data_IF_312932327185
#
_entry.id   IF_312932327185
#
_cell.length_a   1.000
_cell.length_b   1.000
_cell.length_c   1.000
_cell.angle_alpha   90.00
_cell.angle_beta   90.00
_cell.angle_gamma   90.00
#
_symmetry.space_group_name_H-M   'P 1'
#
loop_
_entity.id
_entity.type
_entity.pdbx_description
1 polymer ?
2 non-polymer ?
3 non-polymer ?
4 non-polymer ?
5 water ?
#
# COMPACT_ATOMS: atom_id res chain seq x y z
N UNK A 36 -26.81 -6.96 -9.90
CA UNK A 36 -26.07 -7.71 -10.97
C UNK A 36 -25.16 -8.81 -10.42
N UNK A 37 -24.98 -9.86 -11.22
CA UNK A 37 -24.13 -11.02 -10.86
C UNK A 37 -23.28 -11.39 -12.08
N UNK A 38 -22.49 -10.42 -12.53
CA UNK A 38 -21.70 -10.54 -13.76
C UNK A 38 -20.28 -11.06 -13.54
N UNK A 39 -19.82 -11.07 -12.29
CA UNK A 39 -18.41 -11.36 -11.99
C UNK A 39 -17.45 -10.25 -12.42
N UNK A 40 -17.91 -9.00 -12.42
CA UNK A 40 -17.09 -7.84 -12.74
C UNK A 40 -17.12 -6.73 -11.66
N UNK A 41 -17.94 -6.89 -10.62
CA UNK A 41 -18.09 -5.83 -9.62
C UNK A 41 -16.89 -5.69 -8.72
N UNK A 42 -16.72 -4.49 -8.20
CA UNK A 42 -15.66 -4.22 -7.26
C UNK A 42 -15.80 -5.01 -5.97
N UNK A 43 -14.65 -5.41 -5.42
CA UNK A 43 -14.62 -6.03 -4.12
C UNK A 43 -14.11 -5.06 -3.07
N UNK A 44 -14.94 -4.83 -2.04
CA UNK A 44 -14.64 -3.85 -1.01
C UNK A 44 -13.92 -4.42 0.21
N UNK A 45 -13.42 -5.65 0.08
CA UNK A 45 -12.52 -6.26 1.06
C UNK A 45 -11.14 -6.52 0.42
N UNK A 46 -10.90 -5.85 -0.71
CA UNK A 46 -9.64 -5.93 -1.43
C UNK A 46 -9.00 -4.56 -1.47
N UNK A 47 -7.82 -4.44 -0.87
CA UNK A 47 -7.12 -3.16 -0.65
C UNK A 47 -5.86 -3.11 -1.45
N UNK A 48 -5.70 -2.11 -2.29
CA UNK A 48 -4.54 -2.04 -3.14
C UNK A 48 -3.69 -0.85 -2.73
N UNK A 49 -2.43 -1.09 -2.32
CA UNK A 49 -1.56 -0.02 -1.82
C UNK A 49 -1.13 0.93 -2.94
N UNK A 50 -1.45 2.20 -2.73
CA UNK A 50 -1.32 3.23 -3.76
C UNK A 50 -0.42 4.37 -3.28
N UNK A 51 0.43 4.85 -4.18
CA UNK A 51 1.40 5.87 -3.86
C UNK A 51 1.11 7.08 -4.73
N UNK A 52 1.03 8.27 -4.11
CA UNK A 52 0.65 9.52 -4.74
C UNK A 52 1.80 10.51 -4.81
N UNK A 53 3.02 10.01 -4.85
CA UNK A 53 4.20 10.84 -4.72
C UNK A 53 4.95 11.11 -6.01
N UNK A 54 4.35 10.74 -7.15
CA UNK A 54 4.99 10.94 -8.43
C UNK A 54 4.67 12.33 -8.95
N UNK A 55 5.60 12.96 -9.66
CA UNK A 55 5.32 14.25 -10.29
C UNK A 55 5.57 14.25 -11.78
N UNK A 56 4.99 15.24 -12.46
CA UNK A 56 5.32 15.48 -13.85
C UNK A 56 5.51 16.96 -14.10
N UNK A 57 6.22 17.25 -15.17
CA UNK A 57 6.38 18.62 -15.59
C UNK A 57 5.02 19.26 -15.85
N UNK A 58 4.09 18.47 -16.41
CA UNK A 58 2.78 19.02 -16.77
C UNK A 58 2.05 19.62 -15.58
N UNK A 59 2.04 18.91 -14.46
CA UNK A 59 1.32 19.34 -13.27
C UNK A 59 2.20 19.94 -12.16
N UNK A 60 3.32 19.29 -11.86
CA UNK A 60 4.13 19.66 -10.69
C UNK A 60 5.34 20.50 -11.05
N UNK A 61 5.64 20.60 -12.33
CA UNK A 61 6.85 21.27 -12.77
C UNK A 61 8.11 20.53 -12.38
N UNK A 62 7.98 19.24 -12.10
CA UNK A 62 9.11 18.44 -11.67
C UNK A 62 8.75 16.97 -11.68
N UNK A 63 9.74 16.13 -11.94
CA UNK A 63 9.61 14.66 -11.95
C UNK A 63 9.94 13.96 -10.60
N UNK A 64 9.14 14.34 -9.61
CA UNK A 64 9.26 13.82 -8.26
C UNK A 64 9.12 12.29 -8.27
N UNK A 65 9.99 11.63 -7.50
CA UNK A 65 10.05 10.17 -7.33
C UNK A 65 10.55 9.43 -8.56
N UNK A 66 10.23 9.87 -9.78
CA UNK A 66 10.92 9.30 -10.93
C UNK A 66 12.42 9.54 -10.78
N UNK A 67 12.78 10.71 -10.23
CA UNK A 67 14.12 11.00 -9.70
C UNK A 67 14.15 10.55 -8.24
N UNK A 68 15.21 9.86 -7.84
CA UNK A 68 15.28 9.33 -6.47
C UNK A 68 16.71 9.07 -6.10
N UNK A 69 17.06 9.31 -4.84
CA UNK A 69 18.38 8.94 -4.33
C UNK A 69 18.59 7.44 -4.36
N UNK A 70 19.83 7.05 -4.63
CA UNK A 70 20.21 5.65 -4.54
C UNK A 70 20.69 5.44 -3.10
N UNK A 71 20.14 4.41 -2.47
CA UNK A 71 20.46 4.15 -1.07
C UNK A 71 21.86 3.56 -0.92
N UNK A 72 22.63 4.03 0.07
CA UNK A 72 23.91 3.38 0.34
C UNK A 72 23.66 1.99 0.90
N UNK A 73 24.67 1.15 0.75
CA UNK A 73 24.62 -0.23 1.23
C UNK A 73 24.79 -0.17 2.76
N UNK A 74 23.78 -0.63 3.52
CA UNK A 74 23.89 -0.58 4.98
C UNK A 74 25.01 -1.45 5.56
N UNK A 75 25.53 -2.40 4.77
CA UNK A 75 26.69 -3.21 5.16
C UNK A 75 27.99 -2.84 4.42
N UNK A 76 28.01 -1.70 3.72
CA UNK A 76 29.04 -1.41 2.70
C UNK A 76 30.10 -0.37 3.02
N UNK A 77 30.16 0.09 4.27
CA UNK A 77 31.27 0.94 4.71
C UNK A 77 31.12 2.40 4.37
N UNK A 78 32.12 3.18 4.75
CA UNK A 78 32.05 4.63 4.69
C UNK A 78 32.51 5.20 3.35
N UNK A 79 32.15 6.46 3.13
CA UNK A 79 32.50 7.17 1.91
C UNK A 79 31.78 6.71 0.66
N UNK A 80 30.61 6.09 0.82
CA UNK A 80 29.77 5.77 -0.32
C UNK A 80 29.15 7.06 -0.80
N UNK A 81 29.28 7.32 -2.09
CA UNK A 81 28.57 8.40 -2.74
C UNK A 81 27.73 7.72 -3.82
N UNK A 82 26.63 7.08 -3.42
CA UNK A 82 25.84 6.24 -4.32
C UNK A 82 25.17 7.00 -5.45
N UNK A 83 24.93 8.28 -5.21
CA UNK A 83 24.36 9.15 -6.24
C UNK A 83 22.85 9.05 -6.29
N UNK A 84 22.33 9.47 -7.44
CA UNK A 84 20.90 9.62 -7.62
C UNK A 84 20.52 9.19 -9.01
N UNK A 85 19.29 8.72 -9.12
CA UNK A 85 18.65 8.45 -10.39
C UNK A 85 17.99 9.78 -10.81
N UNK A 86 18.28 10.29 -12.03
CA UNK A 86 17.84 11.66 -12.34
C UNK A 86 16.39 11.86 -12.74
N UNK A 87 15.66 10.77 -13.01
CA UNK A 87 14.28 10.90 -13.41
C UNK A 87 14.06 11.53 -14.75
N UNK A 88 15.04 11.33 -15.64
CA UNK A 88 14.90 11.70 -17.05
C UNK A 88 14.02 10.66 -17.72
N UNK A 89 13.64 10.90 -18.96
CA UNK A 89 12.90 9.91 -19.78
C UNK A 89 13.64 8.58 -19.75
N UNK A 90 14.94 8.67 -19.93
CA UNK A 90 15.77 7.50 -20.10
C UNK A 90 16.06 6.76 -18.81
N UNK A 91 16.10 7.47 -17.69
CA UNK A 91 16.58 6.92 -16.41
C UNK A 91 15.68 7.30 -15.25
N UNK A 92 14.75 6.39 -14.94
CA UNK A 92 13.82 6.58 -13.84
C UNK A 92 14.11 5.60 -12.71
N UNK A 93 13.57 5.89 -11.53
CA UNK A 93 13.84 5.13 -10.34
C UNK A 93 12.93 3.90 -10.21
N UNK A 94 13.06 3.02 -11.20
CA UNK A 94 12.34 1.76 -11.25
C UNK A 94 13.11 0.84 -12.16
N UNK A 95 12.97 -0.46 -11.91
CA UNK A 95 13.47 -1.47 -12.83
C UNK A 95 12.49 -1.73 -13.98
N UNK A 96 11.25 -1.24 -13.86
CA UNK A 96 10.21 -1.30 -14.88
C UNK A 96 9.89 0.10 -15.38
N UNK A 97 9.01 0.19 -16.37
CA UNK A 97 8.71 1.47 -16.99
C UNK A 97 7.19 1.62 -17.16
N UNK A 98 6.59 2.67 -16.59
CA UNK A 98 5.15 2.82 -16.65
C UNK A 98 4.59 3.02 -18.07
N UNK A 99 3.48 2.34 -18.39
CA UNK A 99 2.75 2.64 -19.61
C UNK A 99 2.35 4.11 -19.71
N UNK A 100 2.02 4.72 -18.58
CA UNK A 100 1.60 6.11 -18.56
C UNK A 100 2.76 7.11 -18.52
N UNK A 101 4.00 6.62 -18.56
CA UNK A 101 5.17 7.48 -18.57
C UNK A 101 5.43 8.07 -17.19
N UNK A 102 6.25 9.13 -17.16
CA UNK A 102 6.61 9.82 -15.92
C UNK A 102 5.46 10.73 -15.53
N UNK A 103 4.44 10.12 -14.94
CA UNK A 103 3.20 10.82 -14.68
C UNK A 103 3.23 11.62 -13.37
N UNK A 104 2.31 12.56 -13.26
CA UNK A 104 2.05 13.25 -12.02
C UNK A 104 0.84 12.62 -11.31
N UNK A 105 1.03 12.34 -10.03
CA UNK A 105 -0.06 11.91 -9.16
C UNK A 105 -1.09 13.02 -8.93
N UNK A 106 -0.77 14.27 -9.31
CA UNK A 106 -1.68 15.41 -9.22
C UNK A 106 -2.43 15.69 -10.52
N UNK A 107 -2.21 14.89 -11.56
CA UNK A 107 -2.83 15.12 -12.86
C UNK A 107 -4.20 14.45 -12.85
N UNK A 108 -5.29 15.23 -12.86
CA UNK A 108 -6.62 14.62 -12.85
C UNK A 108 -6.83 13.59 -13.97
N UNK A 109 -6.17 13.76 -15.11
CA UNK A 109 -6.36 12.83 -16.22
C UNK A 109 -5.65 11.46 -15.94
N UNK A 110 -4.51 11.51 -15.25
CA UNK A 110 -3.87 10.27 -14.79
C UNK A 110 -4.76 9.60 -13.76
N UNK A 111 -5.32 10.36 -12.85
CA UNK A 111 -6.13 9.78 -11.80
C UNK A 111 -7.35 9.07 -12.38
N UNK A 112 -7.99 9.65 -13.40
CA UNK A 112 -9.09 8.99 -14.08
C UNK A 112 -8.66 7.62 -14.63
N UNK A 113 -7.52 7.61 -15.29
CA UNK A 113 -6.98 6.35 -15.83
C UNK A 113 -6.69 5.33 -14.74
N UNK A 114 -6.09 5.77 -13.64
CA UNK A 114 -5.85 4.88 -12.52
C UNK A 114 -7.15 4.30 -11.99
N UNK A 115 -8.20 5.11 -11.86
CA UNK A 115 -9.45 4.58 -11.35
C UNK A 115 -10.05 3.56 -12.31
N UNK A 116 -9.92 3.78 -13.62
CA UNK A 116 -10.37 2.79 -14.57
C UNK A 116 -9.56 1.49 -14.43
N UNK A 117 -8.26 1.61 -14.11
CA UNK A 117 -7.44 0.41 -13.86
C UNK A 117 -7.91 -0.33 -12.61
N UNK A 118 -8.26 0.39 -11.54
CA UNK A 118 -8.85 -0.25 -10.36
C UNK A 118 -10.15 -0.99 -10.72
N UNK A 119 -10.99 -0.38 -11.54
CA UNK A 119 -12.20 -1.04 -11.97
C UNK A 119 -11.86 -2.33 -12.74
N UNK A 120 -10.88 -2.28 -13.64
CA UNK A 120 -10.47 -3.49 -14.36
C UNK A 120 -9.97 -4.59 -13.42
N UNK A 121 -9.25 -4.20 -12.37
CA UNK A 121 -8.69 -5.13 -11.41
C UNK A 121 -9.71 -5.63 -10.39
N UNK A 122 -10.85 -4.93 -10.32
CA UNK A 122 -11.91 -5.23 -9.33
C UNK A 122 -11.51 -4.93 -7.88
N UNK A 123 -10.49 -4.07 -7.72
CA UNK A 123 -10.01 -3.73 -6.40
C UNK A 123 -10.81 -2.52 -5.91
N UNK A 124 -11.69 -2.73 -4.92
CA UNK A 124 -12.58 -1.67 -4.52
C UNK A 124 -12.02 -0.64 -3.57
N UNK A 125 -10.86 -0.92 -2.93
CA UNK A 125 -10.29 0.03 -1.96
C UNK A 125 -8.86 0.41 -2.35
N UNK A 126 -8.63 1.71 -2.44
CA UNK A 126 -7.33 2.32 -2.68
C UNK A 126 -6.77 2.69 -1.31
N UNK A 127 -5.65 2.07 -0.93
CA UNK A 127 -5.05 2.29 0.40
C UNK A 127 -3.90 3.26 0.19
N UNK A 128 -4.18 4.54 0.48
CA UNK A 128 -3.35 5.66 0.10
C UNK A 128 -2.23 5.91 1.10
N UNK A 129 -1.00 5.87 0.62
CA UNK A 129 0.17 6.26 1.42
C UNK A 129 -0.03 7.65 2.00
N UNK A 130 0.34 7.83 3.27
CA UNK A 130 0.08 9.11 3.94
C UNK A 130 1.23 9.44 4.84
N UNK A 131 1.92 10.54 4.50
CA UNK A 131 3.20 10.91 5.09
C UNK A 131 3.12 12.16 5.94
N UNK A 132 1.93 12.70 6.18
CA UNK A 132 1.77 13.88 7.02
C UNK A 132 2.67 15.04 6.53
N UNK A 133 2.59 15.33 5.23
CA UNK A 133 3.45 16.37 4.69
C UNK A 133 3.02 17.78 5.09
N UNK A 134 1.75 17.96 5.48
CA UNK A 134 1.24 19.26 5.95
C UNK A 134 1.57 20.33 4.92
N UNK A 135 1.20 20.05 3.68
CA UNK A 135 1.34 21.06 2.66
C UNK A 135 0.24 20.99 1.66
N UNK A 136 0.03 22.14 1.06
CA UNK A 136 -1.04 22.39 0.10
C UNK A 136 -1.13 21.33 -0.99
N UNK A 137 0.04 20.94 -1.50
CA UNK A 137 0.03 20.04 -2.64
C UNK A 137 -0.48 18.65 -2.23
N UNK A 138 -0.15 18.20 -1.01
CA UNK A 138 -0.71 16.94 -0.45
C UNK A 138 -2.22 17.02 -0.32
N UNK A 139 -2.67 18.11 0.26
CA UNK A 139 -4.11 18.28 0.49
C UNK A 139 -4.85 18.28 -0.83
N UNK A 140 -4.27 18.94 -1.83
CA UNK A 140 -4.92 18.97 -3.15
C UNK A 140 -5.02 17.57 -3.74
N UNK A 141 -3.92 16.84 -3.70
CA UNK A 141 -3.86 15.51 -4.27
C UNK A 141 -4.89 14.56 -3.63
N UNK A 142 -4.98 14.60 -2.29
CA UNK A 142 -5.91 13.72 -1.62
C UNK A 142 -7.34 14.00 -2.06
N UNK A 143 -7.70 15.28 -2.16
CA UNK A 143 -9.03 15.60 -2.67
C UNK A 143 -9.27 15.14 -4.09
N UNK A 144 -8.27 15.30 -4.95
CA UNK A 144 -8.41 14.84 -6.33
C UNK A 144 -8.59 13.32 -6.41
N UNK A 145 -7.83 12.60 -5.59
CA UNK A 145 -7.94 11.14 -5.55
C UNK A 145 -9.32 10.69 -5.07
N UNK A 146 -9.82 11.29 -4.00
CA UNK A 146 -11.14 10.96 -3.54
C UNK A 146 -12.20 11.26 -4.60
N UNK A 147 -12.11 12.42 -5.24
CA UNK A 147 -13.07 12.77 -6.28
C UNK A 147 -13.04 11.77 -7.43
N UNK A 148 -11.85 11.43 -7.89
CA UNK A 148 -11.74 10.51 -9.04
C UNK A 148 -12.23 9.12 -8.66
N UNK A 149 -11.87 8.67 -7.47
CA UNK A 149 -12.33 7.38 -6.98
C UNK A 149 -13.86 7.31 -6.95
N UNK A 150 -14.50 8.35 -6.48
CA UNK A 150 -15.95 8.30 -6.33
C UNK A 150 -16.67 8.13 -7.65
N UNK A 151 -16.11 8.68 -8.72
CA UNK A 151 -16.76 8.56 -10.02
C UNK A 151 -16.89 7.10 -10.47
N UNK A 152 -16.03 6.23 -9.94
CA UNK A 152 -15.99 4.83 -10.28
C UNK A 152 -16.39 3.91 -9.13
N UNK A 153 -16.94 4.48 -8.04
CA UNK A 153 -17.39 3.74 -6.86
C UNK A 153 -16.22 3.08 -6.12
N UNK A 154 -15.00 3.60 -6.31
CA UNK A 154 -13.85 3.13 -5.56
C UNK A 154 -13.82 3.87 -4.24
N UNK A 155 -13.33 3.18 -3.21
CA UNK A 155 -13.21 3.76 -1.87
C UNK A 155 -11.75 3.99 -1.54
N UNK A 156 -11.51 4.88 -0.58
CA UNK A 156 -10.15 5.27 -0.19
C UNK A 156 -10.02 5.14 1.30
N UNK A 157 -8.96 4.47 1.72
CA UNK A 157 -8.55 4.45 3.12
C UNK A 157 -7.11 4.90 3.17
N UNK A 158 -6.58 5.14 4.37
CA UNK A 158 -5.22 5.67 4.54
C UNK A 158 -4.26 4.65 5.12
N UNK A 159 -3.05 4.68 4.57
CA UNK A 159 -1.93 3.85 4.97
C UNK A 159 -0.95 4.81 5.68
N UNK A 160 -0.98 4.75 7.01
CA UNK A 160 -0.25 5.71 7.83
C UNK A 160 1.21 5.33 7.95
N UNK A 161 2.06 6.13 7.32
CA UNK A 161 3.46 5.87 7.17
C UNK A 161 4.25 6.35 8.38
N UNK A 162 5.55 5.95 8.48
CA UNK A 162 6.38 6.35 9.62
C UNK A 162 6.95 7.73 9.42
N UNK A 163 6.10 8.72 9.58
CA UNK A 163 6.48 10.12 9.46
C UNK A 163 7.28 10.56 10.70
N UNK A 164 8.02 11.68 10.59
CA UNK A 164 8.90 12.09 11.68
C UNK A 164 8.17 12.30 13.00
N UNK A 165 8.74 11.72 14.06
CA UNK A 165 8.18 11.85 15.42
C UNK A 165 6.78 11.27 15.55
N UNK A 166 6.41 10.34 14.66
CA UNK A 166 5.11 9.70 14.80
C UNK A 166 5.00 9.09 16.19
N UNK A 167 3.85 9.28 16.82
CA UNK A 167 3.58 8.76 18.15
C UNK A 167 2.09 8.65 18.30
N UNK A 168 1.60 8.05 19.39
CA UNK A 168 0.16 7.84 19.45
C UNK A 168 -0.66 9.13 19.59
N UNK A 169 -0.07 10.18 20.15
CA UNK A 169 -0.81 11.43 20.30
C UNK A 169 -0.98 12.12 18.95
N UNK A 170 0.12 12.32 18.21
CA UNK A 170 -0.06 12.91 16.89
C UNK A 170 -0.80 11.96 15.94
N UNK A 171 -0.69 10.64 16.12
CA UNK A 171 -1.53 9.74 15.33
C UNK A 171 -2.99 9.99 15.59
N UNK A 172 -3.36 10.15 16.87
CA UNK A 172 -4.77 10.42 17.16
C UNK A 172 -5.19 11.73 16.49
N UNK A 173 -4.35 12.75 16.63
CA UNK A 173 -4.67 14.05 16.05
C UNK A 173 -4.85 13.96 14.53
N UNK A 174 -4.01 13.16 13.90
CA UNK A 174 -4.08 12.94 12.46
C UNK A 174 -5.25 12.08 12.01
N UNK A 175 -5.64 11.08 12.81
CA UNK A 175 -6.84 10.31 12.54
C UNK A 175 -8.05 11.23 12.64
N UNK A 176 -8.11 12.05 13.69
CA UNK A 176 -9.19 13.04 13.85
C UNK A 176 -9.22 13.96 12.62
N UNK A 177 -8.07 14.47 12.20
CA UNK A 177 -7.99 15.36 11.05
C UNK A 177 -8.50 14.67 9.79
N UNK A 178 -8.04 13.45 9.53
CA UNK A 178 -8.44 12.77 8.32
C UNK A 178 -9.92 12.44 8.30
N UNK A 179 -10.46 11.97 9.43
CA UNK A 179 -11.89 11.68 9.51
C UNK A 179 -12.71 12.97 9.40
N UNK A 180 -12.27 14.05 10.04
CA UNK A 180 -12.98 15.32 9.94
C UNK A 180 -12.97 15.88 8.51
N UNK A 181 -11.80 15.85 7.88
CA UNK A 181 -11.66 16.43 6.55
C UNK A 181 -12.36 15.59 5.48
N UNK A 182 -12.19 14.27 5.57
CA UNK A 182 -12.55 13.36 4.47
C UNK A 182 -13.65 12.37 4.80
N UNK A 183 -14.02 12.23 6.07
CA UNK A 183 -14.97 11.21 6.49
C UNK A 183 -16.34 11.28 5.84
N UNK A 184 -16.75 12.49 5.46
CA UNK A 184 -18.04 12.66 4.79
C UNK A 184 -17.93 12.64 3.26
N UNK A 185 -16.72 12.46 2.72
CA UNK A 185 -16.56 12.30 1.29
C UNK A 185 -17.19 10.97 0.91
N UNK A 186 -17.99 10.91 -0.16
CA UNK A 186 -18.62 9.64 -0.52
C UNK A 186 -17.66 8.48 -0.83
N UNK A 187 -16.42 8.79 -1.18
CA UNK A 187 -15.44 7.74 -1.46
C UNK A 187 -14.67 7.30 -0.22
N UNK A 188 -14.88 7.92 0.96
CA UNK A 188 -14.13 7.53 2.15
C UNK A 188 -14.59 6.13 2.58
N UNK A 189 -13.65 5.21 2.75
CA UNK A 189 -13.99 3.83 3.09
C UNK A 189 -14.48 3.65 4.50
N UNK A 190 -15.52 2.83 4.66
CA UNK A 190 -15.88 2.28 5.97
C UNK A 190 -16.20 0.80 5.82
N UNK A 191 -15.87 0.04 6.87
CA UNK A 191 -16.17 -1.38 6.95
C UNK A 191 -17.08 -1.51 8.17
N UNK A 192 -18.30 -1.96 7.94
CA UNK A 192 -19.31 -2.10 9.02
C UNK A 192 -19.39 -0.83 9.89
N UNK A 193 -19.36 0.32 9.23
CA UNK A 193 -19.51 1.61 9.89
C UNK A 193 -18.24 2.24 10.41
N UNK A 194 -17.08 1.58 10.28
CA UNK A 194 -15.82 2.11 10.81
C UNK A 194 -14.83 2.41 9.72
N UNK A 195 -14.15 3.55 9.80
CA UNK A 195 -12.98 3.73 8.94
C UNK A 195 -11.95 2.64 9.20
N UNK A 196 -11.03 2.45 8.27
CA UNK A 196 -9.93 1.49 8.44
C UNK A 196 -8.61 2.17 8.10
N UNK A 197 -7.60 1.98 8.96
CA UNK A 197 -6.25 2.46 8.67
C UNK A 197 -5.29 1.29 8.72
N UNK A 198 -4.34 1.28 7.78
CA UNK A 198 -3.17 0.41 7.88
C UNK A 198 -2.05 1.22 8.50
N UNK A 199 -1.29 0.64 9.42
CA UNK A 199 -0.19 1.34 10.09
C UNK A 199 1.13 0.66 9.76
N UNK A 200 1.91 1.29 8.88
CA UNK A 200 3.18 0.74 8.47
C UNK A 200 4.20 0.87 9.59
N UNK A 201 5.01 -0.17 9.80
CA UNK A 201 6.08 -0.21 10.81
C UNK A 201 5.49 0.17 12.20
N UNK A 202 4.32 -0.40 12.49
CA UNK A 202 3.68 -0.21 13.78
C UNK A 202 4.52 -0.69 14.95
N UNK A 203 5.48 -1.60 14.73
CA UNK A 203 6.45 -2.02 15.77
C UNK A 203 7.42 -0.93 16.23
N UNK A 204 7.51 0.17 15.48
CA UNK A 204 8.31 1.30 15.93
C UNK A 204 7.68 1.99 17.14
N UNK A 205 6.47 1.54 17.55
CA UNK A 205 5.78 2.13 18.71
C UNK A 205 5.45 1.01 19.67
N UNK A 206 5.80 1.19 20.94
CA UNK A 206 5.59 0.20 21.95
C UNK A 206 4.13 -0.11 22.18
N UNK A 207 3.81 -1.38 22.51
CA UNK A 207 2.44 -1.72 22.87
C UNK A 207 1.84 -0.86 23.97
N UNK A 208 2.67 -0.49 24.95
CA UNK A 208 2.15 0.34 26.04
C UNK A 208 1.65 1.72 25.53
N UNK A 209 2.27 2.25 24.50
CA UNK A 209 1.79 3.48 23.86
C UNK A 209 0.53 3.19 23.05
N UNK A 210 0.55 2.16 22.22
CA UNK A 210 -0.63 1.81 21.43
C UNK A 210 -1.87 1.61 22.32
N UNK A 211 -1.71 1.00 23.49
CA UNK A 211 -2.82 0.71 24.39
C UNK A 211 -3.57 2.00 24.75
N UNK A 212 -2.83 3.09 24.87
CA UNK A 212 -3.43 4.37 25.23
C UNK A 212 -4.43 4.87 24.19
N UNK A 213 -4.16 4.51 22.94
CA UNK A 213 -4.98 4.91 21.81
C UNK A 213 -6.06 3.90 21.49
N UNK A 214 -5.74 2.60 21.63
CA UNK A 214 -6.52 1.52 21.08
C UNK A 214 -7.24 0.63 22.04
N UNK A 215 -6.88 0.64 23.32
CA UNK A 215 -7.70 -0.03 24.31
C UNK A 215 -8.94 0.81 24.59
N UNK A 216 -10.10 0.18 24.85
CA UNK A 216 -11.25 0.98 25.24
C UNK A 216 -11.02 1.82 26.50
N UNK A 217 -10.10 1.38 27.36
CA UNK A 217 -9.74 2.13 28.54
C UNK A 217 -8.56 3.06 28.41
N UNK A 218 -8.00 3.17 27.20
CA UNK A 218 -6.80 3.95 27.05
C UNK A 218 -7.01 5.42 27.31
N UNK A 219 -5.93 6.04 27.78
CA UNK A 219 -5.91 7.44 28.15
C UNK A 219 -6.41 8.39 27.06
N UNK A 220 -6.11 8.05 25.81
CA UNK A 220 -6.50 8.85 24.66
C UNK A 220 -7.25 7.97 23.66
N UNK A 221 -8.13 7.14 24.18
CA UNK A 221 -8.76 6.14 23.33
C UNK A 221 -9.56 6.75 22.18
N UNK A 222 -9.55 6.06 21.05
CA UNK A 222 -10.52 6.31 20.01
C UNK A 222 -11.74 5.43 20.10
N UNK A 223 -11.72 4.41 20.97
CA UNK A 223 -12.86 3.49 21.02
C UNK A 223 -14.06 4.22 21.59
N UNK A 224 -15.23 3.95 20.98
CA UNK A 224 -16.50 4.56 21.39
C UNK A 224 -16.56 6.06 21.16
N UNK A 225 -15.67 6.59 20.33
CA UNK A 225 -15.69 7.99 19.95
C UNK A 225 -16.08 8.11 18.50
N UNK A 226 -16.27 9.35 18.06
CA UNK A 226 -16.50 9.65 16.65
C UNK A 226 -15.35 9.25 15.74
N UNK A 227 -14.20 8.96 16.33
CA UNK A 227 -12.98 8.74 15.57
C UNK A 227 -12.50 7.31 15.67
N UNK A 228 -13.38 6.41 16.14
CA UNK A 228 -13.08 5.00 16.19
C UNK A 228 -12.78 4.51 14.75
N UNK A 229 -11.93 3.49 14.65
CA UNK A 229 -11.50 2.94 13.38
C UNK A 229 -10.95 1.54 13.58
N UNK A 230 -10.99 0.75 12.52
CA UNK A 230 -10.25 -0.50 12.48
C UNK A 230 -8.78 -0.18 12.22
N UNK A 231 -7.93 -0.57 13.16
CA UNK A 231 -6.50 -0.28 13.10
C UNK A 231 -5.77 -1.57 12.81
N UNK A 232 -5.11 -1.59 11.64
CA UNK A 232 -4.48 -2.79 11.12
C UNK A 232 -2.97 -2.61 11.19
N UNK A 233 -2.32 -3.31 12.12
CA UNK A 233 -0.89 -3.16 12.29
C UNK A 233 -0.09 -4.12 11.43
N UNK A 234 1.22 -3.85 11.31
CA UNK A 234 2.08 -4.64 10.44
C UNK A 234 2.69 -5.79 11.23
N UNK A 235 2.25 -7.01 10.93
CA UNK A 235 2.86 -8.24 11.50
C UNK A 235 4.13 -8.52 10.74
N UNK A 236 5.28 -8.45 11.42
CA UNK A 236 6.59 -8.71 10.81
C UNK A 236 7.12 -10.09 11.15
N UNK A 237 7.57 -10.27 12.39
CA UNK A 237 8.41 -11.40 12.77
C UNK A 237 7.63 -12.59 13.36
N UNK A 238 8.24 -13.36 14.26
CA UNK A 238 7.68 -14.63 14.65
C UNK A 238 6.47 -14.46 15.56
N UNK A 239 5.62 -15.50 15.65
CA UNK A 239 4.46 -15.44 16.54
C UNK A 239 4.80 -15.16 18.00
N UNK A 240 5.96 -15.63 18.46
CA UNK A 240 6.32 -15.43 19.86
C UNK A 240 6.42 -13.94 20.20
N UNK A 241 6.82 -13.15 19.22
CA UNK A 241 6.90 -11.70 19.35
C UNK A 241 5.58 -11.02 18.94
N UNK A 242 5.04 -11.42 17.79
CA UNK A 242 3.93 -10.66 17.21
C UNK A 242 2.59 -10.91 17.89
N UNK A 243 2.34 -12.12 18.39
CA UNK A 243 1.06 -12.39 19.06
C UNK A 243 0.85 -11.46 20.26
N UNK A 244 1.81 -11.42 21.21
CA UNK A 244 1.57 -10.52 22.34
C UNK A 244 1.59 -9.06 21.91
N UNK A 245 2.39 -8.70 20.91
CA UNK A 245 2.40 -7.32 20.41
C UNK A 245 0.99 -6.88 19.99
N UNK A 246 0.37 -7.69 19.13
CA UNK A 246 -0.92 -7.31 18.57
C UNK A 246 -1.98 -7.28 19.67
N UNK A 247 -1.95 -8.24 20.58
CA UNK A 247 -2.91 -8.27 21.67
C UNK A 247 -2.72 -7.08 22.62
N UNK A 248 -1.47 -6.85 23.03
CA UNK A 248 -1.17 -5.82 24.02
C UNK A 248 -1.34 -4.43 23.45
N UNK A 249 -1.15 -4.28 22.14
CA UNK A 249 -1.37 -3.00 21.45
C UNK A 249 -2.82 -2.73 21.11
N UNK A 250 -3.68 -3.74 21.20
CA UNK A 250 -5.11 -3.58 20.90
C UNK A 250 -5.41 -3.25 19.44
N UNK A 251 -4.55 -3.71 18.53
CA UNK A 251 -4.92 -3.59 17.09
C UNK A 251 -6.14 -4.44 16.80
N UNK A 252 -6.91 -3.97 15.85
CA UNK A 252 -8.07 -4.74 15.38
C UNK A 252 -7.68 -5.83 14.43
N UNK A 253 -6.50 -5.76 13.82
CA UNK A 253 -6.06 -6.73 12.86
C UNK A 253 -4.64 -6.48 12.47
N UNK A 254 -4.19 -7.19 11.43
CA UNK A 254 -2.84 -7.10 10.99
C UNK A 254 -2.74 -7.44 9.52
N UNK A 255 -1.71 -6.85 8.91
CA UNK A 255 -1.33 -7.09 7.52
C UNK A 255 0.14 -7.36 7.46
N UNK A 256 0.65 -7.75 6.28
CA UNK A 256 2.03 -8.21 6.18
C UNK A 256 2.91 -7.38 5.26
N UNK A 257 2.28 -6.63 4.35
CA UNK A 257 2.86 -5.71 3.36
C UNK A 257 3.77 -6.34 2.32
N UNK A 258 4.88 -6.96 2.73
CA UNK A 258 5.97 -7.20 1.79
C UNK A 258 5.55 -8.10 0.67
N UNK A 259 5.85 -7.69 -0.56
CA UNK A 259 5.54 -8.48 -1.73
C UNK A 259 6.47 -9.65 -1.93
N UNK A 260 7.67 -9.59 -1.34
CA UNK A 260 8.69 -10.63 -1.50
C UNK A 260 8.50 -11.74 -0.49
N UNK A 261 8.15 -12.93 -0.99
CA UNK A 261 7.91 -14.09 -0.11
C UNK A 261 9.17 -14.37 0.71
N UNK A 262 8.98 -14.64 1.99
CA UNK A 262 10.09 -15.00 2.85
C UNK A 262 10.89 -13.83 3.38
N UNK A 263 10.55 -12.59 3.02
CA UNK A 263 11.29 -11.45 3.52
C UNK A 263 11.16 -11.35 5.04
N UNK A 264 9.96 -11.60 5.55
CA UNK A 264 9.70 -11.71 6.96
C UNK A 264 8.89 -13.00 7.20
N UNK A 265 8.74 -13.38 8.47
CA UNK A 265 7.82 -14.45 8.82
C UNK A 265 6.43 -14.16 8.26
N UNK A 266 5.97 -12.93 8.45
CA UNK A 266 4.64 -12.55 8.03
C UNK A 266 4.42 -12.61 6.54
N UNK A 267 5.47 -12.38 5.76
CA UNK A 267 5.37 -12.43 4.30
C UNK A 267 5.80 -13.79 3.73
N UNK A 268 5.78 -14.83 4.57
CA UNK A 268 6.00 -16.21 4.15
C UNK A 268 4.64 -16.90 4.08
N UNK A 269 4.11 -17.12 2.86
CA UNK A 269 2.71 -17.55 2.78
C UNK A 269 2.36 -18.89 3.41
N UNK A 270 3.33 -19.79 3.57
CA UNK A 270 3.03 -21.03 4.30
C UNK A 270 2.66 -20.79 5.78
N UNK A 271 2.91 -19.58 6.32
CA UNK A 271 2.46 -19.27 7.66
C UNK A 271 1.04 -18.73 7.74
N UNK A 272 0.41 -18.46 6.60
CA UNK A 272 -0.85 -17.74 6.60
C UNK A 272 -2.01 -18.54 7.19
N UNK A 273 -2.08 -19.85 6.96
CA UNK A 273 -3.14 -20.66 7.59
C UNK A 273 -3.11 -20.51 9.12
N UNK A 274 -1.91 -20.64 9.70
CA UNK A 274 -1.70 -20.53 11.15
C UNK A 274 -1.99 -19.13 11.67
N UNK A 275 -1.57 -18.13 10.89
CA UNK A 275 -1.84 -16.73 11.29
C UNK A 275 -3.33 -16.45 11.28
N UNK A 276 -4.05 -16.97 10.29
CA UNK A 276 -5.49 -16.80 10.23
C UNK A 276 -6.18 -17.50 11.40
N UNK A 277 -5.74 -18.72 11.73
CA UNK A 277 -6.29 -19.43 12.87
C UNK A 277 -6.15 -18.63 14.15
N UNK A 278 -4.97 -18.08 14.39
CA UNK A 278 -4.75 -17.25 15.56
C UNK A 278 -5.63 -16.00 15.51
N UNK A 279 -5.71 -15.36 14.35
CA UNK A 279 -6.54 -14.17 14.20
C UNK A 279 -8.00 -14.48 14.59
N UNK A 280 -8.53 -15.57 14.05
CA UNK A 280 -9.92 -15.93 14.33
C UNK A 280 -10.13 -16.20 15.82
N UNK A 281 -9.19 -16.92 16.44
CA UNK A 281 -9.29 -17.25 17.87
C UNK A 281 -9.26 -16.00 18.73
N UNK A 282 -8.64 -14.92 18.24
CA UNK A 282 -8.39 -13.74 19.06
C UNK A 282 -9.18 -12.52 18.57
N UNK A 283 -10.15 -12.74 17.70
CA UNK A 283 -11.04 -11.69 17.23
C UNK A 283 -10.32 -10.59 16.45
N UNK A 284 -9.29 -10.96 15.68
CA UNK A 284 -8.52 -10.03 14.87
C UNK A 284 -8.76 -10.27 13.40
N UNK A 285 -8.63 -9.21 12.62
CA UNK A 285 -8.79 -9.28 11.17
C UNK A 285 -7.42 -9.41 10.49
N UNK A 286 -7.18 -10.53 9.83
CA UNK A 286 -5.95 -10.75 9.10
C UNK A 286 -6.14 -10.39 7.64
N UNK A 287 -5.30 -9.47 7.16
CA UNK A 287 -5.35 -8.98 5.79
C UNK A 287 -3.99 -9.24 5.14
N UNK A 288 -3.72 -10.50 4.74
CA UNK A 288 -2.42 -10.79 4.14
C UNK A 288 -2.19 -9.94 2.90
N UNK A 289 -0.92 -9.63 2.66
CA UNK A 289 -0.55 -8.84 1.49
C UNK A 289 0.10 -9.75 0.42
N UNK A 290 -0.41 -9.61 -0.80
CA UNK A 290 0.05 -10.40 -1.93
C UNK A 290 0.61 -9.44 -2.97
N UNK A 291 1.63 -9.87 -3.69
CA UNK A 291 2.17 -9.04 -4.76
C UNK A 291 2.68 -9.88 -5.91
N UNK A 292 2.95 -9.20 -7.05
CA UNK A 292 3.29 -9.92 -8.27
C UNK A 292 4.77 -10.24 -8.44
N UNK A 293 5.60 -9.65 -7.60
CA UNK A 293 7.06 -9.79 -7.70
C UNK A 293 7.67 -8.70 -6.85
N UNK A 294 9.01 -8.65 -6.86
CA UNK A 294 9.76 -7.61 -6.18
C UNK A 294 11.10 -7.41 -6.86
N UNK A 295 11.47 -6.16 -7.08
CA UNK A 295 12.85 -5.84 -7.46
C UNK A 295 13.04 -4.36 -7.28
N UNK A 296 14.07 -3.99 -6.50
CA UNK A 296 14.32 -2.58 -6.15
C UNK A 296 15.76 -2.17 -6.42
N UNK A 297 16.45 -2.90 -7.30
CA UNK A 297 17.89 -2.70 -7.40
C UNK A 297 18.32 -1.43 -8.14
N UNK A 298 17.45 -0.70 -8.84
CA UNK A 298 17.83 0.64 -9.32
C UNK A 298 18.09 1.58 -8.14
N UNK A 299 17.23 1.53 -7.12
CA UNK A 299 17.40 2.42 -5.97
C UNK A 299 18.17 1.77 -4.80
N UNK A 300 18.23 0.43 -4.76
CA UNK A 300 18.94 -0.30 -3.69
C UNK A 300 19.77 -1.38 -4.36
N UNK A 301 20.92 -1.00 -5.00
CA UNK A 301 21.65 -1.97 -5.83
C UNK A 301 22.19 -3.19 -5.09
N UNK A 302 22.36 -3.02 -3.79
CA UNK A 302 22.84 -4.04 -2.85
C UNK A 302 21.77 -4.99 -2.37
N UNK A 303 20.50 -4.79 -2.77
CA UNK A 303 19.37 -5.54 -2.23
C UNK A 303 18.87 -6.66 -3.11
N UNK A 304 19.75 -7.20 -3.95
CA UNK A 304 19.35 -8.21 -4.91
C UNK A 304 18.81 -9.50 -4.32
N UNK A 305 19.15 -9.84 -3.09
CA UNK A 305 18.62 -11.06 -2.47
C UNK A 305 17.09 -11.03 -2.28
N UNK A 306 16.49 -9.83 -2.29
CA UNK A 306 15.05 -9.71 -2.11
C UNK A 306 14.31 -9.80 -3.47
N UNK A 307 15.04 -9.87 -4.58
CA UNK A 307 14.37 -10.03 -5.88
C UNK A 307 13.49 -11.27 -5.89
N UNK A 308 12.27 -11.09 -6.35
CA UNK A 308 11.35 -12.21 -6.65
C UNK A 308 10.87 -12.03 -8.07
N UNK A 309 11.18 -13.01 -8.90
CA UNK A 309 10.87 -12.95 -10.34
C UNK A 309 9.37 -13.19 -10.60
N UNK A 310 8.82 -12.47 -11.57
CA UNK A 310 7.39 -12.55 -11.85
C UNK A 310 6.95 -13.83 -12.55
N UNK A 311 7.87 -14.42 -13.32
CA UNK A 311 7.61 -15.68 -14.07
C UNK A 311 6.28 -15.64 -14.82
N UNK A 312 6.05 -14.58 -15.60
CA UNK A 312 4.86 -14.49 -16.45
C UNK A 312 3.56 -14.62 -15.67
N UNK A 313 3.56 -14.19 -14.43
CA UNK A 313 2.40 -14.21 -13.58
C UNK A 313 2.32 -15.34 -12.58
N UNK A 314 3.20 -16.34 -12.70
CA UNK A 314 3.11 -17.51 -11.85
C UNK A 314 3.38 -17.18 -10.38
N UNK A 315 4.29 -16.23 -10.13
CA UNK A 315 4.55 -15.82 -8.75
C UNK A 315 3.30 -15.21 -8.12
N UNK A 316 2.65 -14.31 -8.84
CA UNK A 316 1.45 -13.64 -8.34
C UNK A 316 0.36 -14.67 -8.07
N UNK A 317 0.17 -15.58 -9.02
CA UNK A 317 -0.85 -16.64 -8.87
C UNK A 317 -0.59 -17.46 -7.60
N UNK A 318 0.65 -17.84 -7.36
CA UNK A 318 0.95 -18.66 -6.20
C UNK A 318 0.66 -17.93 -4.91
N UNK A 319 1.03 -16.65 -4.84
CA UNK A 319 0.85 -15.90 -3.60
C UNK A 319 -0.65 -15.61 -3.35
N UNK A 320 -1.37 -15.22 -4.39
CA UNK A 320 -2.80 -14.93 -4.25
C UNK A 320 -3.55 -16.21 -3.85
N UNK A 321 -3.20 -17.33 -4.47
CA UNK A 321 -3.83 -18.60 -4.10
C UNK A 321 -3.64 -18.91 -2.61
N UNK A 322 -2.44 -18.67 -2.07
CA UNK A 322 -2.17 -18.94 -0.66
C UNK A 322 -3.03 -18.07 0.25
N UNK A 323 -3.22 -16.80 -0.13
CA UNK A 323 -4.07 -15.92 0.68
C UNK A 323 -5.49 -16.44 0.71
N UNK A 324 -6.02 -16.82 -0.45
CA UNK A 324 -7.38 -17.31 -0.53
C UNK A 324 -7.54 -18.62 0.24
N UNK A 325 -6.57 -19.52 0.10
CA UNK A 325 -6.60 -20.80 0.78
C UNK A 325 -6.54 -20.67 2.28
N UNK A 326 -5.92 -19.59 2.79
CA UNK A 326 -5.86 -19.35 4.23
C UNK A 326 -7.24 -19.04 4.82
N UNK A 327 -8.20 -18.66 3.98
CA UNK A 327 -9.58 -18.44 4.47
C UNK A 327 -9.80 -17.09 5.10
N UNK A 328 -9.05 -16.08 4.65
CA UNK A 328 -9.15 -14.74 5.18
C UNK A 328 -10.36 -14.01 4.62
N UNK A 329 -10.72 -12.94 5.32
CA UNK A 329 -11.87 -12.07 5.04
C UNK A 329 -11.56 -10.88 4.16
N UNK A 330 -10.27 -10.59 3.99
CA UNK A 330 -9.82 -9.41 3.29
C UNK A 330 -8.41 -9.71 2.83
N UNK A 331 -8.05 -9.10 1.70
CA UNK A 331 -6.72 -9.25 1.10
C UNK A 331 -6.20 -7.87 0.71
N UNK A 332 -4.90 -7.65 0.90
CA UNK A 332 -4.24 -6.44 0.46
C UNK A 332 -3.23 -6.78 -0.64
N UNK A 333 -3.06 -5.82 -1.56
CA UNK A 333 -2.20 -6.01 -2.74
C UNK A 333 -1.08 -4.99 -2.71
N UNK A 334 0.15 -5.53 -2.65
CA UNK A 334 1.38 -4.74 -2.70
C UNK A 334 1.98 -4.96 -4.06
N UNK A 335 1.74 -4.06 -5.02
CA UNK A 335 1.13 -2.73 -4.84
C UNK A 335 0.47 -2.32 -6.14
N UNK A 336 -0.30 -1.22 -6.10
CA UNK A 336 -0.71 -0.65 -7.37
C UNK A 336 0.50 -0.10 -8.11
N UNK A 337 1.30 0.71 -7.43
CA UNK A 337 2.29 1.56 -8.10
C UNK A 337 3.46 1.94 -7.22
N UNK A 338 4.03 0.98 -6.45
CA UNK A 338 5.34 1.18 -5.83
C UNK A 338 6.37 0.76 -6.91
N UNK A 339 6.63 1.68 -7.83
CA UNK A 339 7.51 1.42 -8.96
C UNK A 339 8.94 1.23 -8.51
N UNK A 340 9.34 1.87 -7.41
CA UNK A 340 10.71 1.73 -6.94
C UNK A 340 11.02 0.31 -6.53
N UNK A 341 10.00 -0.40 -6.03
CA UNK A 341 10.17 -1.73 -5.47
C UNK A 341 9.72 -2.83 -6.43
N UNK A 342 9.23 -2.44 -7.62
CA UNK A 342 8.92 -3.43 -8.63
C UNK A 342 7.79 -4.34 -8.24
N UNK A 343 6.91 -3.88 -7.35
CA UNK A 343 5.78 -4.66 -6.92
C UNK A 343 4.48 -4.26 -7.61
N UNK A 344 4.55 -3.32 -8.56
CA UNK A 344 3.34 -2.72 -9.12
C UNK A 344 2.55 -3.69 -9.98
N UNK A 345 1.22 -3.57 -9.93
CA UNK A 345 0.33 -4.18 -10.90
C UNK A 345 -0.07 -3.19 -12.00
N UNK A 346 0.23 -1.89 -11.80
CA UNK A 346 -0.04 -0.91 -12.83
C UNK A 346 0.65 -1.31 -14.14
N UNK A 347 0.01 -1.07 -15.30
CA UNK A 347 0.64 -1.40 -16.57
C UNK A 347 2.03 -0.81 -16.77
N UNK A 348 2.91 -1.68 -17.26
CA UNK A 348 4.30 -1.41 -17.61
C UNK A 348 4.51 -1.79 -19.06
N UNK A 349 5.44 -1.11 -19.73
CA UNK A 349 5.73 -1.38 -21.13
C UNK A 349 7.20 -1.69 -21.33
N UNK A 350 7.52 -2.43 -22.40
CA UNK A 350 8.93 -2.61 -22.73
C UNK A 350 9.57 -1.26 -23.06
N UNK A 351 10.81 -1.08 -22.60
CA UNK A 351 11.55 0.14 -22.93
C UNK A 351 13.02 -0.11 -22.74
N UNK A 352 13.78 0.27 -23.76
CA UNK A 352 15.22 0.27 -23.68
C UNK A 352 15.67 1.65 -24.07
N UNK A 353 16.35 2.32 -23.15
CA UNK A 353 16.88 3.63 -23.42
C UNK A 353 18.39 3.52 -23.50
N UNK A 354 19.03 4.63 -23.84
CA UNK A 354 20.48 4.67 -23.85
C UNK A 354 21.08 4.44 -22.47
N UNK A 355 20.29 4.63 -21.40
CA UNK A 355 20.79 4.52 -20.02
C UNK A 355 20.46 3.22 -19.27
N UNK A 356 19.40 2.54 -19.66
CA UNK A 356 18.95 1.35 -18.95
C UNK A 356 18.03 0.51 -19.80
N UNK A 357 18.14 -0.81 -19.66
CA UNK A 357 17.22 -1.73 -20.29
C UNK A 357 16.22 -2.16 -19.22
N UNK A 358 14.98 -1.73 -19.33
CA UNK A 358 14.00 -1.98 -18.29
C UNK A 358 13.47 -3.40 -18.40
N UNK A 359 13.07 -3.95 -17.26
CA UNK A 359 12.24 -5.14 -17.26
C UNK A 359 10.85 -4.78 -17.75
N UNK A 360 10.08 -5.81 -18.10
CA UNK A 360 8.73 -5.61 -18.61
C UNK A 360 7.92 -6.87 -18.32
N UNK A 361 6.66 -6.89 -18.76
CA UNK A 361 5.77 -8.00 -18.47
C UNK A 361 5.93 -9.18 -19.40
N UNK A 362 6.96 -9.16 -20.25
CA UNK A 362 7.49 -10.36 -20.93
C UNK A 362 6.47 -10.94 -21.86
N UNK A 363 5.98 -12.16 -21.62
CA UNK A 363 5.05 -12.73 -22.55
C UNK A 363 3.64 -12.27 -22.27
N UNK A 364 3.44 -11.46 -21.22
CA UNK A 364 2.13 -10.91 -20.91
C UNK A 364 2.00 -9.48 -21.43
N UNK A 365 0.76 -9.06 -21.73
CA UNK A 365 0.46 -7.69 -22.13
C UNK A 365 0.55 -6.70 -20.94
N UNK A 366 0.65 -5.39 -21.22
CA UNK A 366 0.82 -4.41 -20.13
C UNK A 366 -0.26 -4.49 -19.04
N UNK A 367 -1.52 -4.77 -19.41
CA UNK A 367 -2.61 -4.84 -18.43
C UNK A 367 -2.82 -6.21 -17.81
N UNK A 368 -1.90 -7.15 -18.03
CA UNK A 368 -2.07 -8.50 -17.51
C UNK A 368 -2.25 -8.57 -16.01
N UNK A 369 -1.49 -7.77 -15.26
CA UNK A 369 -1.63 -7.88 -13.82
C UNK A 369 -2.93 -7.27 -13.31
N UNK A 370 -3.52 -6.34 -14.05
CA UNK A 370 -4.87 -5.86 -13.72
C UNK A 370 -5.91 -6.95 -13.96
N UNK A 371 -5.87 -7.55 -15.14
CA UNK A 371 -6.88 -8.56 -15.42
C UNK A 371 -6.67 -9.84 -14.61
N UNK A 372 -5.43 -10.15 -14.25
CA UNK A 372 -5.18 -11.31 -13.38
C UNK A 372 -5.63 -11.03 -11.95
N UNK A 373 -5.49 -9.77 -11.50
CA UNK A 373 -6.07 -9.40 -10.22
C UNK A 373 -7.58 -9.64 -10.24
N UNK A 374 -8.25 -9.23 -11.32
CA UNK A 374 -9.70 -9.45 -11.40
C UNK A 374 -10.07 -10.92 -11.27
N UNK A 375 -9.27 -11.79 -11.89
CA UNK A 375 -9.44 -13.22 -11.82
C UNK A 375 -9.39 -13.67 -10.37
N UNK A 376 -8.34 -13.24 -9.66
CA UNK A 376 -8.19 -13.62 -8.26
C UNK A 376 -9.23 -13.03 -7.33
N UNK A 377 -9.67 -11.80 -7.59
CA UNK A 377 -10.76 -11.24 -6.82
C UNK A 377 -12.01 -12.12 -6.95
N UNK A 378 -12.28 -12.59 -8.17
CA UNK A 378 -13.39 -13.51 -8.34
C UNK A 378 -13.25 -14.80 -7.54
N UNK A 379 -12.05 -15.37 -7.54
CA UNK A 379 -11.81 -16.58 -6.74
C UNK A 379 -11.93 -16.30 -5.23
N UNK A 380 -11.46 -15.13 -4.81
CA UNK A 380 -11.62 -14.72 -3.41
C UNK A 380 -13.11 -14.61 -3.04
N UNK A 381 -13.89 -13.99 -3.91
CA UNK A 381 -15.31 -13.81 -3.62
C UNK A 381 -16.02 -15.14 -3.58
N UNK A 382 -15.59 -16.04 -4.44
CA UNK A 382 -16.19 -17.37 -4.50
C UNK A 382 -16.00 -18.08 -3.15
N UNK A 383 -14.87 -17.78 -2.47
CA UNK A 383 -14.46 -18.30 -1.14
C UNK A 383 -15.14 -17.65 0.08
N UNK A 384 -15.75 -16.47 -0.12
CA UNK A 384 -16.38 -15.64 0.97
C UNK A 384 -17.85 -16.02 1.11
N UNK A 385 -18.37 -16.08 2.34
CA UNK A 385 -19.82 -16.29 2.55
C UNK A 385 -20.52 -15.02 3.08
X LIG B 1 -0.74 6.60 30.22
X LIG B 1 0.47 6.56 29.92
X LIG B 1 -1.50 7.38 29.71
X LIG B 1 -1.28 5.67 31.24
X LIG C 1 10.14 4.07 1.68
X LIG C 1 10.39 5.53 1.93
X LIG C 1 10.18 6.40 0.69
X LIG C 1 10.97 5.82 -0.49
X LIG C 1 10.53 4.39 -0.69
X LIG C 1 11.35 3.74 -1.82
X LIG C 1 11.74 5.65 2.35
X LIG C 1 10.59 7.74 0.97
X LIG C 1 10.63 6.59 -1.66
X LIG C 1 10.84 3.63 0.50
X LIG C 1 10.93 2.40 -2.04
X LIG D 1 8.71 3.91 1.55
X LIG D 1 8.29 2.58 1.85
X LIG D 1 8.25 1.84 0.52
X LIG D 1 7.31 2.55 -0.41
X LIG D 1 6.90 2.64 2.49
X LIG D 1 7.04 3.31 3.75
X LIG D 1 6.29 1.25 2.71
X LIG D 1 4.82 1.28 3.11
X LIG D 1 4.03 1.99 2.13
X LIG D 1 6.37 0.56 1.39
X LIG D 1 7.72 0.47 0.76
#
# INVERSE_FOLDING_TARGET
>A
MGSSHHHHHHSSGLVPRGSHMDDNNPSNSENNGGNNNLGTELDYDTFCFYYDWYGSEAIDGQYRHWAHAIAPDPNGGSGQNPGTIPGTQESIASNFYPQLGRYSSSDPNILTKHMDMFVMARTGVLALTWWNEQDETEAKRIGLILDAADKKKIKVCFHLEPYPSRNVQNLRENIVKLITRYGNHPAFYRKDGKPLFFIYDSYLIEPSEWEKLLSPGGSITIRNTAYDALMIGLWTSSPTVQRPFILNAHFDGFYTYFAATGFTYGSTPTNWVSMQKWAKENGKIFIPSVGPGYIDTRIRPWNGSVIRTRTDGQYYDAMYRKAIEAGVSAISITSFNEWHEGSQIEPAVPYTSSEFTYLDYENREPDYYLTRTAYWVGKFRESKQ
>B hetero
1 ACT C O OXT CH3
>C hetero
1 MAN C1 C2 C3 C4 C5 C6 O2 O3 O4 O5 O6
>D hetero
1 G63 O3 C3 C2 N2 C4 O4 C5 C6 O6 N7 C1
#
